data_IF_383464130869
#
_entry.id   IF_383464130869
#
_cell.length_a   1.000
_cell.length_b   1.000
_cell.length_c   1.000
_cell.angle_alpha   90.00
_cell.angle_beta   90.00
_cell.angle_gamma   90.00
#
_symmetry.space_group_name_H-M   'P 1'
#
loop_
_entity.id
_entity.type
_entity.pdbx_description
1 polymer ?
#
# COMPACT_ATOMS: atom_id res chain seq x y z
N UNK A 1 -47.08 19.38 48.84
CA UNK A 1 -46.30 18.25 48.96
C UNK A 1 -44.97 17.85 48.52
N UNK A 2 -43.62 18.47 49.48
CA UNK A 2 -42.13 18.58 48.97
C UNK A 2 -41.68 17.55 48.24
N UNK A 3 -41.59 17.25 47.24
CA UNK A 3 -40.37 16.29 46.47
C UNK A 3 -38.98 16.03 47.26
N UNK A 4 -39.16 15.01 47.82
CA UNK A 4 -37.89 14.62 48.77
C UNK A 4 -36.33 14.79 47.85
N UNK A 5 -35.70 15.59 48.08
CA UNK A 5 -34.10 15.95 47.41
C UNK A 5 -33.64 14.76 47.49
N UNK A 6 -33.32 13.74 46.33
CA UNK A 6 -32.89 12.17 46.46
C UNK A 6 -31.16 12.74 46.47
N UNK A 7 -30.35 13.32 47.36
CA UNK A 7 -29.68 13.27 47.63
C UNK A 7 -28.67 12.35 47.70
N UNK A 8 -27.51 11.95 46.41
CA UNK A 8 -27.17 10.51 46.47
C UNK A 8 -26.34 10.25 47.98
N UNK A 9 -26.66 9.20 48.59
CA UNK A 9 -25.50 8.89 49.51
C UNK A 9 -24.34 8.72 49.48
N UNK A 10 -23.09 10.01 49.91
CA UNK A 10 -21.55 8.99 49.45
C UNK A 10 -21.21 7.56 49.53
N UNK A 11 -20.76 7.07 48.39
CA UNK A 11 -20.71 5.70 48.25
C UNK A 11 -19.17 5.67 49.23
N UNK A 12 -19.26 4.95 50.07
CA UNK A 12 -17.88 4.02 50.16
C UNK A 12 -16.72 3.57 49.62
N UNK A 13 -15.30 4.20 50.00
CA UNK A 13 -14.68 3.67 49.09
C UNK A 13 -14.21 2.74 49.08
N UNK A 14 -14.41 1.94 47.71
CA UNK A 14 -13.93 0.23 46.86
C UNK A 14 -12.56 0.55 47.06
N UNK A 15 -11.94 -0.39 47.08
CA UNK A 15 -10.42 -1.27 46.61
C UNK A 15 -10.75 -0.69 45.48
N UNK A 16 -11.33 -1.32 44.69
CA UNK A 16 -11.32 -0.89 42.51
C UNK A 16 -11.94 0.57 42.88
N UNK A 17 -11.68 1.56 42.91
CA UNK A 17 -11.97 2.54 42.70
C UNK A 17 -10.56 3.50 42.41
N UNK A 18 -9.74 2.88 42.97
CA UNK A 18 -8.09 3.42 42.18
C UNK A 18 -8.27 2.83 40.91
N UNK A 19 -8.07 1.76 40.33
CA UNK A 19 -8.06 0.76 39.46
C UNK A 19 -8.97 1.30 38.31
N UNK A 20 -10.27 1.86 38.71
CA UNK A 20 -11.25 1.98 37.76
C UNK A 20 -11.07 3.62 37.49
N UNK A 21 -10.68 4.42 38.32
CA UNK A 21 -10.08 5.62 38.23
C UNK A 21 -8.88 6.12 37.08
N UNK A 22 -7.87 5.18 37.41
CA UNK A 22 -6.71 4.50 36.22
C UNK A 22 -7.18 4.04 34.81
N UNK A 23 -8.25 3.44 34.52
CA UNK A 23 -8.68 2.86 33.66
C UNK A 23 -9.79 4.14 33.22
N UNK A 24 -10.03 4.82 33.47
CA UNK A 24 -11.26 5.67 33.09
C UNK A 24 -10.36 7.14 32.32
N UNK A 25 -9.37 7.21 33.57
CA UNK A 25 -8.63 8.54 32.93
C UNK A 25 -7.47 7.73 31.43
N UNK A 26 -7.41 6.65 31.39
CA UNK A 26 -6.83 6.13 30.07
C UNK A 26 -7.67 5.87 29.11
N UNK A 27 -8.44 6.14 29.32
CA UNK A 27 -9.99 6.07 28.76
C UNK A 27 -10.16 7.28 27.75
N UNK A 28 -10.55 7.99 28.76
CA UNK A 28 -10.20 9.63 28.67
C UNK A 28 -9.46 9.78 27.49
N UNK A 29 -8.35 9.69 27.83
CA UNK A 29 -7.04 10.12 26.80
C UNK A 29 -7.11 9.45 25.38
N UNK A 30 -7.77 8.37 25.47
CA UNK A 30 -7.85 7.44 24.25
C UNK A 30 -8.94 8.23 23.31
N UNK A 31 -10.29 8.71 24.02
CA UNK A 31 -11.09 9.34 23.56
C UNK A 31 -10.85 10.52 23.05
N UNK A 32 -10.25 11.70 23.74
CA UNK A 32 -9.31 12.87 23.23
C UNK A 32 -8.63 12.38 22.02
N UNK A 33 -7.92 11.66 22.25
CA UNK A 33 -7.00 11.37 20.63
C UNK A 33 -8.31 10.74 19.45
N UNK A 34 -9.31 9.85 19.82
CA UNK A 34 -9.61 9.62 18.68
C UNK A 34 -10.75 11.27 18.30
N UNK A 35 -11.09 11.90 19.12
CA UNK A 35 -11.61 12.94 18.83
C UNK A 35 -10.96 13.67 17.96
N UNK A 36 -9.70 13.75 17.61
CA UNK A 36 -9.08 14.98 17.28
C UNK A 36 -8.55 13.99 15.32
N UNK A 37 -9.13 12.67 15.18
CA UNK A 37 -8.86 12.00 14.17
C UNK A 37 -10.03 12.10 13.49
N UNK A 38 -11.11 12.10 14.31
CA UNK A 38 -12.23 11.53 13.54
C UNK A 38 -13.15 13.40 13.29
N UNK A 39 -13.24 13.70 12.47
CA UNK A 39 -14.03 14.80 11.96
C UNK A 39 -15.86 14.33 11.89
N UNK A 40 -16.15 15.30 12.63
CA UNK A 40 -17.71 15.17 13.29
C UNK A 40 -18.52 15.70 12.35
N UNK A 41 -18.01 16.45 11.45
CA UNK A 41 -19.10 16.58 10.00
C UNK A 41 -19.23 15.52 9.50
N UNK A 42 -18.96 14.60 9.32
CA UNK A 42 -19.16 13.48 8.20
C UNK A 42 -20.42 12.96 8.83
N UNK A 43 -21.00 13.22 9.98
CA UNK A 43 -21.51 12.08 10.67
C UNK A 43 -23.60 13.63 10.80
N UNK A 44 -24.45 12.85 10.67
CA UNK A 44 -25.52 13.61 10.96
C UNK A 44 -25.98 13.16 12.56
N UNK A 45 -25.75 12.29 13.15
CA UNK A 45 -25.85 12.42 14.53
C UNK A 45 -25.29 11.94 14.92
N UNK A 46 -25.22 12.77 16.40
CA UNK A 46 -24.36 12.21 17.15
C UNK A 46 -24.33 10.61 17.74
N UNK A 47 -25.23 10.17 17.80
CA UNK A 47 -24.99 8.61 17.89
C UNK A 47 -24.57 7.89 17.07
N UNK A 48 -24.44 7.80 15.59
CA UNK A 48 -23.87 7.75 14.59
C UNK A 48 -22.58 7.95 14.84
N UNK A 49 -22.45 9.27 15.32
CA UNK A 49 -20.69 9.95 15.51
C UNK A 49 -20.06 9.07 16.63
N UNK A 50 -20.71 8.65 17.65
CA UNK A 50 -20.57 7.39 18.34
C UNK A 50 -20.06 6.07 18.58
N UNK A 51 -20.51 5.57 17.42
CA UNK A 51 -21.13 4.00 17.03
C UNK A 51 -19.74 4.89 16.20
N UNK A 52 -19.03 5.28 15.29
CA UNK A 52 -17.68 5.58 14.69
C UNK A 52 -16.58 5.69 15.83
N UNK A 53 -16.65 6.65 16.38
CA UNK A 53 -15.92 6.77 17.63
C UNK A 53 -15.56 5.45 18.53
N UNK A 54 -16.90 4.43 18.48
CA UNK A 54 -16.74 3.04 19.74
C UNK A 54 -16.16 2.44 18.84
N UNK A 55 -16.04 2.23 17.29
CA UNK A 55 -15.10 1.39 16.83
C UNK A 55 -14.13 1.68 16.40
N UNK A 56 -13.66 3.09 16.24
CA UNK A 56 -11.53 3.07 16.64
C UNK A 56 -11.65 3.25 17.79
N UNK A 57 -12.01 3.54 18.89
CA UNK A 57 -11.63 3.59 20.53
C UNK A 57 -11.33 2.04 20.42
N UNK A 58 -11.87 1.33 20.33
CA UNK A 58 -12.03 -0.53 20.47
C UNK A 58 -10.65 -1.05 19.43
N UNK A 59 -10.45 -0.54 18.61
CA UNK A 59 -9.53 -1.05 17.80
C UNK A 59 -7.88 -0.26 18.41
N UNK A 60 -7.80 1.17 19.29
CA UNK A 60 -6.55 1.46 19.89
C UNK A 60 -6.48 0.62 20.72
N UNK A 61 -7.81 0.63 21.95
CA UNK A 61 -7.76 -0.13 22.95
C UNK A 61 -6.90 -1.74 22.63
N UNK A 62 -7.75 -2.85 21.35
CA UNK A 62 -6.95 -3.58 21.20
C UNK A 62 -5.48 -3.59 20.46
N UNK A 63 -4.65 -2.56 20.24
CA UNK A 63 -3.51 -1.80 20.06
C UNK A 63 -2.73 -2.31 21.08
N UNK A 64 -3.14 -1.03 22.32
CA UNK A 64 -2.43 -0.75 23.10
C UNK A 64 -2.47 -1.91 24.33
N UNK A 65 -3.10 -3.22 24.08
CA UNK A 65 -3.05 -4.17 25.13
C UNK A 65 -1.64 -4.63 24.82
N UNK A 66 -1.08 -5.04 23.69
CA UNK A 66 0.49 -5.14 24.07
C UNK A 66 1.46 -4.49 24.90
N UNK A 67 1.08 -3.07 25.43
CA UNK A 67 1.71 -1.93 25.93
C UNK A 67 1.88 -2.46 27.55
N UNK A 68 2.60 -2.53 28.29
CA UNK A 68 2.90 -2.82 29.65
C UNK A 68 2.05 -1.48 30.83
N UNK A 69 2.47 -0.83 30.38
CA UNK A 69 2.29 0.61 30.97
C UNK A 69 0.29 1.17 30.88
N UNK A 70 -0.45 -0.04 30.32
CA UNK A 70 -1.69 0.29 29.99
C UNK A 70 -2.41 -0.46 31.18
N UNK A 71 -3.51 -0.09 31.39
CA UNK A 71 -4.79 -0.76 32.51
C UNK A 71 -5.30 -2.20 31.79
N UNK A 72 -4.62 -2.72 30.55
CA UNK A 72 -5.44 -3.14 29.30
C UNK A 72 -4.15 -4.17 28.95
N UNK A 73 -2.94 -4.33 29.29
CA UNK A 73 -1.60 -5.50 29.28
C UNK A 73 -1.99 -6.28 29.44
N UNK A 74 -2.03 -7.74 29.08
CA UNK A 74 -2.29 -8.79 28.68
C UNK A 74 -3.55 -9.41 28.85
N UNK A 75 -4.84 -8.29 28.91
CA UNK A 75 -6.02 -8.43 28.91
C UNK A 75 -7.26 -8.97 27.35
N UNK A 76 -7.64 -9.42 27.49
CA UNK A 76 -8.81 -9.58 26.44
C UNK A 76 -9.61 -8.28 26.57
N UNK A 77 -9.09 -7.27 25.75
CA UNK A 77 -10.05 -6.24 25.14
C UNK A 77 -11.22 -6.24 24.93
N UNK A 78 -12.34 -6.58 25.65
CA UNK A 78 -13.84 -6.26 25.07
C UNK A 78 -13.99 -4.96 23.95
N UNK A 79 -14.68 -4.82 23.16
CA UNK A 79 -14.96 -3.75 22.29
C UNK A 79 -15.72 -3.17 23.19
N UNK A 80 -15.47 -1.80 22.42
CA UNK A 80 -15.58 -0.47 23.83
C UNK A 80 -17.12 0.15 22.67
N UNK A 81 -18.26 0.05 23.61
CA UNK A 81 -19.67 0.23 23.38
C UNK A 81 -19.77 1.84 23.04
N UNK A 82 -20.74 2.15 21.89
CA UNK A 82 -20.99 3.35 22.23
C UNK A 82 -21.82 3.98 22.73
N UNK A 83 -22.69 3.15 23.42
CA UNK A 83 -23.73 3.18 24.75
C UNK A 83 -22.90 3.71 25.95
N UNK A 84 -21.57 3.27 26.47
CA UNK A 84 -20.56 3.75 27.03
C UNK A 84 -20.45 5.24 27.14
N UNK A 85 -19.87 5.64 25.60
CA UNK A 85 -20.25 7.16 25.41
C UNK A 85 -21.05 8.02 25.81
N UNK A 86 -22.82 7.39 25.55
CA UNK A 86 -23.58 7.85 25.77
C UNK A 86 -23.72 7.63 27.58
N UNK A 87 -23.38 7.63 28.23
CA UNK A 87 -24.04 6.59 29.84
C UNK A 87 -23.20 7.64 30.55
N UNK A 88 -21.84 7.59 30.47
CA UNK A 88 -20.82 8.08 30.74
C UNK A 88 -21.11 9.77 30.78
N UNK A 89 -21.47 10.63 31.68
CA UNK A 89 -21.85 12.07 31.66
C UNK A 89 -20.10 12.87 31.14
N UNK A 90 -19.21 12.21 31.90
CA UNK A 90 -17.64 12.86 31.36
C UNK A 90 -17.96 12.72 29.69
N UNK A 91 -17.46 11.55 29.47
CA UNK A 91 -17.68 10.94 27.96
C UNK A 91 -18.59 11.70 27.42
N UNK A 92 -19.94 11.50 27.46
CA UNK A 92 -20.72 12.23 26.83
C UNK A 92 -20.38 13.54 26.93
N UNK A 93 -20.13 14.36 27.44
CA UNK A 93 -19.69 15.98 27.62
C UNK A 93 -18.48 16.24 26.93
N UNK A 94 -17.16 15.57 26.30
CA UNK A 94 -16.04 15.64 25.31
C UNK A 94 -16.72 15.22 24.19
N UNK A 95 -17.46 14.26 23.87
CA UNK A 95 -18.06 14.08 22.46
C UNK A 95 -18.94 15.18 21.87
N UNK A 96 -19.73 15.48 22.89
CA UNK A 96 -21.37 16.14 22.47
C UNK A 96 -20.48 17.83 22.44
N UNK A 97 -19.57 18.41 23.17
CA UNK A 97 -18.86 19.79 22.38
C UNK A 97 -18.25 19.66 21.38
N UNK A 98 -17.10 18.23 21.68
CA UNK A 98 -16.82 18.23 20.04
C UNK A 98 -17.66 18.50 18.69
N UNK A 99 -18.45 17.59 18.62
CA UNK A 99 -19.70 17.11 17.86
C UNK A 99 -20.44 18.53 17.64
N UNK A 100 -20.75 19.46 18.65
CA UNK A 100 -21.24 20.76 18.38
C UNK A 100 -20.65 21.63 18.00
N UNK A 101 -19.44 21.97 18.53
CA UNK A 101 -18.06 22.43 17.70
C UNK A 101 -18.03 22.27 16.61
N UNK A 102 -18.29 21.17 16.27
CA UNK A 102 -17.88 20.68 14.45
C UNK A 102 -19.32 21.19 13.66
N UNK A 103 -19.99 21.44 14.08
CA UNK A 103 -21.40 22.31 13.37
C UNK A 103 -21.42 23.77 13.85
N UNK A 104 -21.12 24.10 14.74
CA UNK A 104 -21.12 25.53 15.08
C UNK A 104 -20.40 26.59 14.89
N UNK A 105 -19.15 25.91 13.48
CA UNK A 105 -18.22 26.73 12.64
C UNK A 105 -18.81 26.15 11.34
N UNK A 106 -20.55 25.87 11.40
CA UNK A 106 -21.12 26.50 9.95
C UNK A 106 -21.38 28.22 9.92
N UNK A 107 -20.07 29.10 10.18
CA UNK A 107 -19.77 29.98 9.50
C UNK A 107 -20.00 29.95 7.99
N UNK A 108 -20.70 31.10 7.43
CA UNK A 108 -21.25 31.08 5.81
C UNK A 108 -20.19 30.54 5.16
N UNK A 109 -19.89 30.37 4.11
CA UNK A 109 -18.66 29.70 3.23
C UNK A 109 -18.71 31.55 2.59
N UNK A 110 -17.40 31.44 3.49
CA UNK A 110 -16.48 32.90 2.90
C UNK A 110 -16.09 32.69 1.62
N UNK A 111 -16.41 33.09 0.58
CA UNK A 111 -15.94 32.62 -1.06
C UNK A 111 -14.45 32.31 -0.74
N UNK A 112 -14.27 30.97 -0.97
CA UNK A 112 -13.41 30.16 -0.51
C UNK A 112 -11.97 30.91 -2.00
N UNK A 113 -11.11 31.49 -1.82
CA UNK A 113 -10.36 32.18 -2.22
C UNK A 113 -9.69 31.35 -3.60
N UNK A 114 -9.64 31.97 -4.55
CA UNK A 114 -8.96 31.50 -5.65
C UNK A 114 -8.16 30.59 -5.62
N UNK A 115 -6.98 31.12 -4.61
CA UNK A 115 -5.76 30.69 -4.31
C UNK A 115 -6.35 29.70 -3.70
N UNK A 116 -7.11 28.98 -2.65
CA UNK A 116 -7.57 28.18 -1.68
C UNK A 116 -7.97 27.35 -2.63
N UNK A 117 -9.16 27.52 -3.63
CA UNK A 117 -9.42 26.14 -4.69
C UNK A 117 -8.38 25.76 -5.86
N UNK A 118 -7.56 26.72 -6.34
CA UNK A 118 -6.22 26.35 -6.65
C UNK A 118 -5.76 25.42 -5.88
N UNK A 119 -5.38 25.60 -4.55
CA UNK A 119 -4.59 24.63 -3.59
C UNK A 119 -4.98 23.08 -3.71
N UNK A 120 -6.36 23.27 -3.03
CA UNK A 120 -7.49 22.29 -3.17
C UNK A 120 -7.57 21.38 -4.22
N UNK A 121 -7.13 21.97 -5.78
CA UNK A 121 -7.20 21.57 -7.14
C UNK A 121 -6.14 20.71 -6.86
N UNK A 122 -5.14 21.05 -6.46
CA UNK A 122 -3.91 20.74 -6.52
C UNK A 122 -3.27 19.30 -5.62
N UNK A 123 -3.79 19.51 -4.46
CA UNK A 123 -3.83 18.17 -3.66
C UNK A 123 -4.74 17.43 -3.78
N UNK A 124 -6.08 17.87 -4.48
CA UNK A 124 -7.16 16.63 -5.08
C UNK A 124 -6.15 15.90 -6.16
N UNK A 125 -5.16 16.43 -6.84
CA UNK A 125 -4.65 15.93 -7.90
C UNK A 125 -3.60 15.21 -7.25
N UNK A 126 -2.63 15.64 -6.45
CA UNK A 126 -1.80 14.97 -5.72
C UNK A 126 -2.37 13.48 -5.25
N UNK A 127 -3.32 14.13 -4.07
CA UNK A 127 -3.85 12.86 -3.94
C UNK A 127 -4.14 11.59 -4.32
N UNK A 128 -5.01 12.10 -5.45
CA UNK A 128 -5.48 10.93 -7.05
C UNK A 128 -4.19 10.34 -7.42
N UNK A 129 -3.29 11.01 -7.59
CA UNK A 129 -1.90 10.33 -7.62
C UNK A 129 -1.18 9.70 -6.78
N UNK A 130 -1.19 9.85 -5.31
CA UNK A 130 -1.22 8.66 -4.22
C UNK A 130 -2.02 7.63 -3.93
N UNK A 131 -3.52 7.92 -4.75
CA UNK A 131 -4.09 6.76 -4.55
C UNK A 131 -4.24 6.12 -5.86
N UNK A 132 -3.73 5.92 -6.64
CA UNK A 132 -3.10 5.42 -8.07
C UNK A 132 -1.93 4.77 -7.64
N UNK A 133 -0.89 5.22 -7.18
CA UNK A 133 0.13 4.61 -6.63
C UNK A 133 -0.14 3.11 -5.33
N UNK A 134 -1.03 3.53 -4.53
CA UNK A 134 -1.23 3.44 -3.33
C UNK A 134 -2.33 1.94 -3.73
N UNK A 135 -3.28 2.06 -4.68
CA UNK A 135 -3.76 1.08 -5.28
C UNK A 135 -2.70 0.43 -6.04
N UNK A 136 -2.15 1.00 -6.76
CA UNK A 136 -1.08 -0.12 -7.30
C UNK A 136 0.20 -0.86 -6.86
N UNK A 137 0.17 -0.28 -5.27
CA UNK A 137 0.66 -1.01 -4.49
C UNK A 137 0.27 -2.02 -3.74
N UNK A 138 -0.59 -1.69 -3.10
CA UNK A 138 -1.80 -3.15 -2.44
C UNK A 138 -1.79 -4.21 -3.21
N UNK A 139 -2.28 -3.59 -4.71
CA UNK A 139 -2.35 -5.34 -5.18
C UNK A 139 -0.90 -5.39 -5.87
N UNK A 140 -0.33 -6.60 -4.49
CA UNK A 140 1.14 -7.34 -5.25
C UNK A 140 0.68 -8.08 -6.27
N UNK A 141 -0.35 -8.03 -6.96
CA UNK A 141 -0.30 -9.29 -7.60
C UNK A 141 -1.42 -8.19 -8.87
N UNK A 142 -1.38 -7.82 -10.13
CA UNK A 142 -2.31 -7.57 -10.73
C UNK A 142 -1.91 -5.68 -11.30
N UNK A 143 -0.87 -6.10 -12.81
CA UNK A 143 -0.89 -4.58 -13.36
C UNK A 143 -1.73 -4.38 -13.78
N UNK A 144 -1.90 -2.83 -14.12
CA UNK A 144 -3.18 -2.25 -14.68
C UNK A 144 -3.54 -2.49 -16.27
N UNK A 145 -4.78 -3.11 -15.65
CA UNK A 145 -5.53 -3.87 -16.97
C UNK A 145 -5.64 -3.20 -18.42
N UNK A 146 -5.74 -1.76 -18.51
CA UNK A 146 -5.91 -0.83 -19.25
C UNK A 146 -4.10 -0.67 -19.55
N UNK A 147 -3.56 -0.32 -19.23
CA UNK A 147 -2.27 -0.41 -19.44
C UNK A 147 -1.18 -1.80 -19.93
N UNK A 148 -1.79 -2.49 -19.14
CA UNK A 148 -1.20 -4.17 -19.45
C UNK A 148 -2.04 -4.66 -20.73
N UNK A 149 -2.83 -4.47 -21.00
CA UNK A 149 -3.42 -4.92 -22.65
C UNK A 149 -2.44 -4.29 -23.67
N UNK A 150 -1.76 -2.97 -23.94
CA UNK A 150 -1.23 -2.25 -24.75
C UNK A 150 0.07 -3.32 -24.51
N UNK A 151 0.91 -3.41 -23.27
CA UNK A 151 1.99 -3.83 -22.87
C UNK A 151 2.10 -5.26 -23.60
N UNK A 152 0.89 -5.90 -22.93
CA UNK A 152 1.18 -7.35 -23.53
C UNK A 152 1.00 -7.45 -24.94
N UNK A 153 0.23 -6.82 -25.74
CA UNK A 153 0.12 -6.63 -27.00
C UNK A 153 1.45 -6.29 -27.74
N UNK A 154 2.20 -5.46 -27.06
CA UNK A 154 3.91 -5.17 -27.31
C UNK A 154 4.94 -6.03 -27.05
N UNK A 155 4.32 -6.54 -25.86
CA UNK A 155 5.52 -7.42 -25.22
C UNK A 155 5.03 -8.87 -26.31
N UNK A 156 4.37 -9.35 -27.03
CA UNK A 156 3.66 -10.14 -27.59
C UNK A 156 4.58 -9.93 -28.89
N UNK A 157 4.20 -8.93 -29.52
CA UNK A 157 5.22 -8.10 -30.80
C UNK A 157 6.55 -8.48 -30.76
N UNK A 158 6.87 -8.06 -29.87
CA UNK A 158 8.26 -8.20 -29.21
C UNK A 158 8.83 -9.91 -29.60
N UNK A 159 8.05 -10.85 -29.03
CA UNK A 159 8.19 -11.80 -28.23
C UNK A 159 8.33 -12.39 -30.22
N UNK A 160 7.46 -12.36 -30.92
CA UNK A 160 7.31 -12.38 -32.99
C UNK A 160 8.61 -12.09 -33.45
N UNK A 161 9.11 -11.12 -33.06
CA UNK A 161 10.28 -9.40 -33.47
C UNK A 161 11.06 -10.82 -33.16
N UNK A 162 11.36 -11.26 -31.85
CA UNK A 162 12.94 -11.32 -31.30
C UNK A 162 13.10 -13.21 -31.68
N UNK A 163 11.75 -13.99 -32.18
CA UNK A 163 11.51 -15.30 -32.58
C UNK A 163 11.75 -15.47 -34.10
N UNK A 164 11.37 -14.33 -34.89
CA UNK A 164 11.95 -14.22 -35.93
C UNK A 164 13.50 -13.42 -36.33
N UNK A 165 14.02 -12.99 -35.88
CA UNK A 165 15.31 -12.80 -35.78
C UNK A 165 16.09 -13.72 -35.28
N UNK A 166 16.28 -14.59 -34.19
CA UNK A 166 16.66 -15.42 -33.95
C UNK A 166 16.52 -17.25 -34.77
N UNK A 167 15.41 -16.84 -35.53
CA UNK A 167 15.15 -17.99 -36.43
C UNK A 167 16.24 -17.27 -37.91
N UNK A 168 16.19 -16.07 -38.29
CA UNK A 168 17.08 -15.76 -39.37
C UNK A 168 18.69 -15.66 -39.04
N UNK A 169 18.87 -15.66 -37.88
CA UNK A 169 19.93 -15.55 -37.38
C UNK A 169 20.10 -16.78 -37.56
N UNK A 170 19.67 -18.12 -36.97
CA UNK A 170 20.19 -19.30 -37.00
C UNK A 170 20.13 -19.83 -38.43
N UNK A 171 18.96 -19.61 -39.37
CA UNK A 171 19.33 -20.18 -40.97
C UNK A 171 20.56 -18.85 -41.58
N UNK A 172 20.98 -17.97 -40.57
CA UNK A 172 22.16 -17.61 -41.76
C UNK A 172 23.35 -18.04 -41.06
N UNK A 173 23.33 -18.17 -39.90
CA UNK A 173 24.47 -18.81 -39.20
C UNK A 173 24.82 -20.24 -40.03
N UNK A 174 23.67 -21.00 -40.17
CA UNK A 174 23.67 -22.01 -40.52
C UNK A 174 24.25 -22.41 -42.43
N UNK A 175 23.54 -21.47 -42.95
CA UNK A 175 24.05 -20.94 -44.59
C UNK A 175 26.21 -21.00 -44.30
N UNK A 176 26.02 -19.84 -43.52
CA UNK A 176 27.47 -19.67 -43.36
C UNK A 176 28.46 -20.50 -43.05
N UNK A 177 27.99 -21.93 -42.10
CA UNK A 177 28.51 -22.62 -41.73
C UNK A 177 29.57 -23.27 -42.84
N UNK A 178 29.26 -23.21 -43.89
CA UNK A 178 29.81 -23.74 -44.88
C UNK A 178 31.50 -22.54 -45.49
N UNK A 179 31.04 -21.70 -44.72
CA UNK A 179 32.30 -20.11 -45.53
C UNK A 179 32.95 -20.13 -44.66
N UNK A 180 32.55 -20.52 -43.39
CA UNK A 180 33.00 -19.82 -41.64
C UNK A 180 34.04 -21.32 -41.43
N UNK A 181 34.90 -21.19 -41.05
CA UNK A 181 35.72 -21.69 -40.48
C UNK A 181 36.03 -21.52 -38.51
N UNK A 182 35.34 -22.35 -37.82
CA UNK A 182 35.65 -22.21 -36.27
C UNK A 182 37.02 -23.14 -36.03
N UNK A 183 38.47 -22.33 -35.17
CA UNK A 183 39.73 -22.88 -35.04
C UNK A 183 39.71 -22.86 -33.36
N UNK A 184 39.28 -23.96 -33.27
CA UNK A 184 39.42 -24.44 -31.56
C UNK A 184 40.75 -24.45 -30.87
N UNK A 185 41.68 -24.51 -31.51
CA UNK A 185 42.82 -25.12 -31.52
C UNK A 185 43.86 -24.29 -32.06
N UNK A 186 45.03 -23.31 -31.58
CA UNK A 186 45.87 -22.86 -32.37
C UNK A 186 46.87 -24.01 -33.29
N UNK A 187 46.94 -23.50 -34.65
CA UNK A 187 47.37 -24.34 -36.24
C UNK A 187 48.64 -23.26 -36.52
N UNK A 188 49.53 -23.71 -37.15
CA UNK A 188 50.61 -23.11 -37.77
C UNK A 188 50.06 -21.85 -38.97
N UNK A 189 48.61 -22.10 -39.41
CA UNK A 189 47.87 -21.64 -40.04
C UNK A 189 47.28 -20.37 -39.37
N UNK A 190 46.81 -20.69 -37.99
CA UNK A 190 45.81 -19.60 -37.58
C UNK A 190 46.28 -19.75 -36.44
N UNK A 191 47.18 -18.52 -35.98
CA UNK A 191 47.44 -18.03 -34.56
C UNK A 191 46.44 -17.89 -33.65
N UNK A 192 45.57 -17.57 -33.72
CA UNK A 192 44.13 -17.37 -32.72
C UNK A 192 43.30 -18.37 -32.82
N UNK A 193 42.34 -18.46 -31.04
CA UNK A 193 41.48 -19.28 -31.69
C UNK A 193 40.30 -18.70 -31.91
N UNK A 194 39.48 -19.14 -33.02
CA UNK A 194 38.33 -18.34 -33.11
C UNK A 194 37.37 -18.35 -34.71
N UNK A 195 36.38 -17.54 -34.85
CA UNK A 195 36.08 -18.25 -36.24
C UNK A 195 36.85 -17.06 -37.31
N UNK A 196 36.68 -17.51 -38.13
CA UNK A 196 37.57 -16.89 -39.17
C UNK A 196 36.77 -17.64 -40.57
N UNK A 197 36.63 -16.12 -41.38
CA UNK A 197 35.77 -16.21 -42.63
C UNK A 197 37.40 -16.21 -44.02
N UNK A 198 36.91 -16.65 -45.03
CA UNK A 198 37.97 -16.15 -46.06
C UNK A 198 38.47 -15.06 -46.17
N UNK A 199 38.05 -13.62 -45.71
CA UNK A 199 38.84 -12.90 -45.73
C UNK A 199 39.52 -12.51 -43.86
N UNK A 200 39.86 -13.48 -43.35
CA UNK A 200 40.71 -13.47 -41.90
C UNK A 200 39.30 -13.74 -40.40
N UNK A 201 40.07 -13.60 -39.13
CA UNK A 201 39.22 -13.66 -38.10
C UNK A 201 38.15 -12.99 -38.04
N UNK A 202 37.26 -13.01 -37.92
CA UNK A 202 35.77 -12.34 -37.43
C UNK A 202 35.78 -12.48 -35.79
N UNK A 203 35.71 -13.17 -35.36
CA UNK A 203 35.60 -13.13 -33.83
C UNK A 203 36.60 -14.25 -33.05
N UNK A 204 37.19 -14.13 -31.80
CA UNK A 204 37.98 -14.99 -31.23
C UNK A 204 36.59 -15.55 -30.32
N UNK A 205 37.42 -17.13 -29.87
CA UNK A 205 36.70 -18.24 -29.53
C UNK A 205 35.39 -17.62 -28.02
N UNK A 206 36.34 -17.02 -27.45
CA UNK A 206 35.45 -16.35 -26.35
C UNK A 206 34.45 -15.39 -26.47
N UNK A 207 34.33 -15.13 -27.49
CA UNK A 207 33.65 -13.68 -27.53
C UNK A 207 31.87 -14.94 -28.86
N UNK A 208 32.73 -15.44 -29.32
CA UNK A 208 31.73 -16.73 -30.18
C UNK A 208 30.95 -17.19 -28.88
N UNK A 209 31.76 -17.88 -27.72
CA UNK A 209 31.06 -18.32 -26.43
C UNK A 209 29.83 -17.67 -26.27
N UNK A 210 30.36 -15.88 -25.27
CA UNK A 210 29.55 -14.91 -24.92
C UNK A 210 28.31 -15.12 -26.33
N UNK A 211 28.31 -15.23 -27.50
CA UNK A 211 27.67 -15.02 -28.52
C UNK A 211 26.24 -16.08 -28.55
N UNK A 212 26.85 -17.08 -28.44
CA UNK A 212 26.05 -18.49 -28.18
C UNK A 212 25.09 -18.63 -26.94
N UNK A 213 25.80 -18.21 -25.86
CA UNK A 213 24.82 -18.48 -24.18
C UNK A 213 23.82 -17.33 -24.36
N UNK A 214 24.30 -15.81 -25.26
CA UNK A 214 23.38 -14.94 -25.29
C UNK A 214 22.38 -15.30 -26.22
N UNK A 215 22.41 -16.19 -27.17
CA UNK A 215 21.60 -17.08 -27.94
C UNK A 215 20.67 -17.36 -27.28
N UNK A 216 20.64 -18.80 -26.52
CA UNK A 216 20.23 -19.58 -25.62
C UNK A 216 19.69 -19.01 -24.44
N UNK A 217 19.85 -18.05 -24.03
CA UNK A 217 19.22 -16.84 -22.93
C UNK A 217 18.18 -16.33 -23.55
N UNK A 218 18.63 -15.45 -25.15
CA UNK A 218 17.15 -15.18 -25.66
C UNK A 218 16.17 -16.46 -25.99
N UNK A 219 16.68 -17.51 -26.61
CA UNK A 219 15.61 -18.41 -26.70
C UNK A 219 14.89 -18.75 -25.66
N UNK A 220 15.47 -18.99 -24.40
CA UNK A 220 15.02 -19.16 -23.06
C UNK A 220 13.77 -18.23 -23.11
N UNK A 221 14.32 -16.57 -23.27
CA UNK A 221 13.18 -15.77 -22.71
C UNK A 221 11.99 -15.58 -23.92
N UNK A 222 12.06 -16.34 -24.69
CA UNK A 222 11.16 -16.43 -25.85
C UNK A 222 10.31 -17.70 -26.00
N UNK A 223 10.65 -18.25 -24.76
CA UNK A 223 9.71 -20.05 -24.32
C UNK A 223 9.54 -19.67 -23.12
N UNK A 224 9.83 -18.46 -21.97
CA UNK A 224 10.02 -18.96 -20.46
C UNK A 224 8.71 -18.06 -19.99
N UNK A 225 7.94 -17.20 -21.10
CA UNK A 225 6.61 -16.60 -20.54
C UNK A 225 5.11 -17.26 -21.02
N UNK A 226 5.07 -18.53 -20.79
CA UNK A 226 4.33 -19.00 -21.24
C UNK A 226 2.55 -18.49 -20.55
N UNK A 227 1.09 -17.94 -21.29
CA UNK A 227 0.16 -17.39 -20.44
C UNK A 227 0.15 -18.42 -19.12
N UNK A 228 0.21 -17.45 -18.23
CA UNK A 228 -1.15 -18.47 -16.79
C UNK A 228 -2.18 -18.66 -17.62
N UNK A 229 -2.98 -19.81 -18.63
CA UNK A 229 -4.26 -20.48 -18.52
C UNK A 229 -5.53 -19.43 -17.12
#
# INVERSE_FOLDING_TARGET
>A
MKNKSNVPRPRKPSTFDRYVAERSAHIEKIIEHTLRVVDAKNYSNLTDYCKALAAIISEIRAAKAGDPSTPFYNKVVRPFSYVTLLRNEGYRRLVSAMFEHSRGTLEQPEAVSESAMLKIASLNAQLNLLKDRLSGTKTGTGSNALADAGAHENIAKLREYLAITLQVYTKLRGDFKDITKVVTTPTEKYTITGLYSSYGLVTEIETLQKIDEGRKFLEYLSKSVAPVD
#
